data_IF_147277990845
#
_entry.id   IF_147277990845
#
_cell.length_a   1.000
_cell.length_b   1.000
_cell.length_c   1.000
_cell.angle_alpha   90.00
_cell.angle_beta   90.00
_cell.angle_gamma   90.00
#
_symmetry.space_group_name_H-M   'P 1'
#
loop_
_entity.id
_entity.type
_entity.pdbx_description
1 polymer ?
#
# COMPACT_ATOMS: atom_id res chain seq x y z
N UNK A 1 -19.50 -2.12 -4.91
CA UNK A 1 -17.96 -1.74 -5.04
C UNK A 1 -17.62 -1.97 -6.15
N UNK A 2 -17.47 -0.61 -6.93
CA UNK A 2 -17.27 -0.92 -8.47
C UNK A 2 -16.22 -1.34 -8.42
N UNK A 3 -16.64 -2.31 -9.63
CA UNK A 3 -14.94 -3.34 -10.45
C UNK A 3 -13.86 -1.98 -11.02
N UNK A 4 -13.26 -1.70 -10.29
CA UNK A 4 -12.19 -0.59 -10.43
C UNK A 4 -11.18 -1.68 -11.93
N UNK A 5 -12.04 -1.61 -12.87
CA UNK A 5 -11.27 -2.19 -14.00
C UNK A 5 -9.61 -1.87 -14.06
N UNK A 6 -8.81 -2.37 -13.02
CA UNK A 6 -7.34 -2.48 -13.48
C UNK A 6 -6.64 -2.15 -14.62
N UNK A 7 -7.06 -2.49 -15.62
CA UNK A 7 -6.67 -2.64 -17.25
C UNK A 7 -6.74 -0.96 -17.65
N UNK A 8 -7.33 0.11 -16.99
CA UNK A 8 -6.94 1.28 -17.47
C UNK A 8 -6.03 2.36 -16.94
N UNK A 9 -5.27 1.76 -16.14
CA UNK A 9 -3.74 2.05 -15.76
C UNK A 9 -2.73 1.94 -16.45
N UNK A 10 -2.42 2.78 -17.67
CA UNK A 10 -1.24 2.92 -18.09
C UNK A 10 0.46 2.10 -17.50
N UNK A 11 0.44 1.31 -17.82
CA UNK A 11 1.68 0.58 -17.31
C UNK A 11 2.79 1.10 -16.57
N UNK A 12 2.96 2.30 -17.72
CA UNK A 12 4.02 3.68 -16.72
C UNK A 12 3.54 4.11 -15.59
N UNK A 13 2.30 4.36 -15.36
CA UNK A 13 1.89 5.71 -14.55
C UNK A 13 1.83 4.27 -13.30
N UNK A 14 1.32 3.20 -13.44
CA UNK A 14 1.25 1.79 -12.42
C UNK A 14 2.48 2.11 -11.71
N UNK A 15 3.87 1.99 -12.74
CA UNK A 15 5.14 1.67 -12.30
C UNK A 15 5.82 3.12 -11.77
N UNK A 16 5.02 4.08 -11.73
CA UNK A 16 5.58 5.51 -11.15
C UNK A 16 4.79 5.36 -9.92
N UNK A 17 3.38 5.23 -9.63
CA UNK A 17 3.27 4.65 -8.13
C UNK A 17 3.10 3.86 -7.49
N UNK A 18 3.88 2.76 -7.93
CA UNK A 18 4.80 1.60 -7.03
C UNK A 18 5.85 2.53 -6.73
N UNK A 19 6.76 2.90 -7.33
CA UNK A 19 8.22 3.59 -7.44
C UNK A 19 7.37 4.33 -6.40
N UNK A 20 6.83 5.77 -6.20
CA UNK A 20 6.78 6.64 -5.30
C UNK A 20 6.11 6.03 -3.91
N UNK A 21 5.86 5.02 -4.11
CA UNK A 21 5.09 4.04 -2.94
C UNK A 21 6.12 3.44 -2.08
N UNK A 22 7.18 2.71 -2.97
CA UNK A 22 8.12 2.38 -2.64
C UNK A 22 9.59 3.31 -1.86
N UNK A 23 9.62 4.57 -2.25
CA UNK A 23 10.17 5.32 -2.22
C UNK A 23 10.27 5.72 -0.35
N UNK A 24 8.75 5.84 -0.51
CA UNK A 24 8.08 5.99 1.07
C UNK A 24 8.44 5.04 2.28
N UNK A 25 8.14 4.15 1.53
CA UNK A 25 8.01 3.14 2.28
C UNK A 25 9.52 2.81 3.16
N UNK A 26 10.66 3.06 2.07
CA UNK A 26 12.02 2.75 2.45
C UNK A 26 12.91 4.03 3.29
N UNK A 27 12.38 4.73 3.25
CA UNK A 27 12.59 6.31 4.33
C UNK A 27 11.97 5.82 5.76
N UNK A 28 11.60 4.48 5.97
CA UNK A 28 10.70 4.51 7.40
C UNK A 28 11.79 4.00 7.81
N UNK A 29 12.50 4.23 9.26
CA UNK A 29 13.49 3.90 9.63
C UNK A 29 12.89 3.19 11.05
N UNK A 30 12.18 3.42 11.96
CA UNK A 30 11.87 2.68 12.88
C UNK A 30 10.24 1.85 13.16
N UNK A 31 10.19 1.19 13.74
CA UNK A 31 8.92 0.14 13.99
C UNK A 31 7.54 0.64 13.65
N UNK A 32 7.72 2.00 14.64
CA UNK A 32 6.67 2.76 14.56
C UNK A 32 6.61 3.81 13.78
N UNK A 33 7.25 3.61 13.03
CA UNK A 33 7.02 5.08 11.38
C UNK A 33 6.33 4.03 10.65
N UNK A 34 6.80 2.70 10.19
CA UNK A 34 6.22 1.44 9.94
C UNK A 34 4.79 0.98 9.73
N UNK A 35 4.86 0.95 11.54
CA UNK A 35 3.14 0.91 11.92
C UNK A 35 2.08 2.01 11.71
N UNK A 36 2.58 3.18 12.32
CA UNK A 36 1.29 4.86 11.61
C UNK A 36 1.70 4.13 10.67
N UNK A 37 2.31 4.16 9.96
CA UNK A 37 1.96 4.40 7.82
C UNK A 37 1.10 3.34 7.79
N UNK A 38 1.12 2.30 8.03
CA UNK A 38 0.18 1.32 7.42
C UNK A 38 -1.08 1.44 7.99
N UNK A 39 -1.45 1.83 9.35
CA UNK A 39 -2.41 1.73 9.90
C UNK A 39 -3.49 3.42 9.32
N UNK A 40 -2.33 4.01 9.18
CA UNK A 40 -3.11 5.44 7.85
C UNK A 40 -3.24 4.90 6.52
N UNK A 41 -2.40 3.76 6.30
CA UNK A 41 -2.57 4.06 5.13
C UNK A 41 -3.62 2.85 4.63
N UNK A 42 -4.31 2.00 5.43
CA UNK A 42 -5.39 0.61 5.22
C UNK A 42 -6.13 1.06 6.34
N UNK A 43 -7.36 0.87 5.90
CA UNK A 43 -8.74 0.63 6.49
C UNK A 43 -8.51 -0.36 7.05
N UNK A 44 -9.30 -0.86 8.87
CA UNK A 44 -8.97 -1.57 9.30
C UNK A 44 -9.20 -3.15 9.23
N UNK A 45 -10.21 -3.00 8.13
CA UNK A 45 -10.42 -4.53 6.96
C UNK A 45 -9.48 -5.03 6.48
N UNK A 46 -8.60 -3.82 5.45
CA UNK A 46 -7.72 -4.17 4.62
C UNK A 46 -6.77 -4.79 5.75
N UNK A 47 -6.26 -3.58 7.01
CA UNK A 47 -5.22 -4.00 7.50
C UNK A 47 -5.14 -5.61 8.25
N UNK A 48 -6.88 -6.09 8.77
CA UNK A 48 -6.85 -7.73 9.06
C UNK A 48 -6.61 -8.31 7.93
N UNK A 49 -6.91 -8.36 6.66
CA UNK A 49 -7.03 -9.04 5.49
C UNK A 49 -5.61 -9.33 5.46
N UNK A 50 -4.78 -7.97 5.40
CA UNK A 50 -3.27 -8.19 5.35
C UNK A 50 -2.48 -8.64 6.29
N UNK A 51 -2.29 -8.95 7.21
CA UNK A 51 -2.11 -9.56 8.54
C UNK A 51 -2.10 -10.75 8.03
N UNK A 52 -3.64 -11.30 8.06
CA UNK A 52 -3.84 -13.00 7.90
C UNK A 52 -2.93 -13.30 6.32
N UNK A 53 -2.68 -12.26 5.55
CA UNK A 53 -1.65 -13.12 4.69
C UNK A 53 -0.24 -13.07 4.78
N UNK A 54 0.45 -12.73 5.61
CA UNK A 54 1.88 -12.90 6.52
C UNK A 54 1.60 -13.75 7.68
N UNK A 55 1.03 -13.84 8.29
CA UNK A 55 0.35 -15.21 9.26
C UNK A 55 0.67 -16.06 8.29
#
# INVERSE_FOLDING_TARGET
>A
MGKVQTKNIDKNERYKIIGDFYEIVTNLRTKNEVIGFFMGLLTPSEALMFARRIQ
#
